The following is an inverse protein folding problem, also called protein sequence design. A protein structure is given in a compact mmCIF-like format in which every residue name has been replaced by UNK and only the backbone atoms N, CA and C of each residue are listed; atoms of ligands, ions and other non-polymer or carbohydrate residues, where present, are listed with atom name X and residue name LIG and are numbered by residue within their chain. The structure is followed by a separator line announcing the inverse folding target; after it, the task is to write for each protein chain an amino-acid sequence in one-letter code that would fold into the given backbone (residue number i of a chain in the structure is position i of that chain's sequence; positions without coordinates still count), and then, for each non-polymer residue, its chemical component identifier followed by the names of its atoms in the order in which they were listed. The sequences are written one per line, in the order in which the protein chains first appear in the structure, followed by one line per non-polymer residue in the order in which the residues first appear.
data_IF_953800746029
#
_entry.id   IF_953800746029
#
_cell.length_a   1.000
_cell.length_b   1.000
_cell.length_c   1.000
_cell.angle_alpha   90.00
_cell.angle_beta   90.00
_cell.angle_gamma   90.00
#
_symmetry.space_group_name_H-M   'P 1'
#
loop_
_entity.id
_entity.type
_entity.pdbx_description
1 polymer ?
#
# COMPACT_ATOMS: atom_id res chain seq x y z
N UNK A 1 19.81 -2.92 -10.93
CA UNK A 1 20.77 -1.50 -10.15
C UNK A 1 21.04 -1.07 -9.13
N UNK A 2 22.08 -1.29 -8.89
CA UNK A 2 23.16 -1.13 -7.68
C UNK A 2 22.68 0.17 -6.48
N UNK A 3 21.61 -0.09 -5.71
CA UNK A 3 20.99 0.90 -4.75
C UNK A 3 22.40 1.54 -3.76
N UNK A 4 22.50 3.02 -3.56
CA UNK A 4 23.24 3.07 -2.59
C UNK A 4 22.56 3.27 -1.48
N UNK A 5 21.18 4.03 -0.74
CA UNK A 5 20.73 4.48 0.20
C UNK A 5 19.73 3.33 0.24
N UNK A 6 19.55 3.01 1.76
CA UNK A 6 18.60 1.80 1.81
C UNK A 6 16.64 2.39 1.88
N UNK A 7 15.52 2.07 1.42
CA UNK A 7 14.55 2.46 0.96
C UNK A 7 13.32 2.77 1.93
N UNK A 8 12.21 3.64 1.26
CA UNK A 8 11.45 3.68 1.79
C UNK A 8 10.00 3.47 0.83
N UNK A 9 9.38 2.37 1.01
CA UNK A 9 7.76 2.32 -0.82
C UNK A 9 6.77 2.54 -0.01
N UNK A 10 6.48 3.32 -0.69
CA UNK A 10 4.85 4.15 -0.75
C UNK A 10 3.89 3.27 -1.76
N UNK A 11 3.67 2.18 -1.15
CA UNK A 11 2.99 1.54 -1.74
C UNK A 11 1.54 1.42 -1.90
N UNK A 12 0.39 1.99 -2.90
CA UNK A 12 -1.08 2.70 -3.10
C UNK A 12 -1.73 2.39 -4.44
N UNK A 13 -2.95 3.31 -4.55
CA UNK A 13 -3.14 3.26 -5.33
C UNK A 13 -2.93 5.30 -6.15
N UNK A 14 -4.16 5.95 -6.60
CA UNK A 14 -3.64 6.79 -7.46
C UNK A 14 -3.44 8.28 -6.62
N UNK A 15 -4.15 7.70 -5.72
CA UNK A 15 -4.21 8.62 -4.37
C UNK A 15 -2.53 8.70 -3.79
N UNK A 16 -1.62 7.93 -3.64
CA UNK A 16 -0.43 7.93 -3.39
C UNK A 16 0.26 8.77 -4.15
N UNK A 17 1.16 9.75 -3.32
CA UNK A 17 2.17 10.71 -3.50
C UNK A 17 3.39 10.56 -2.48
N UNK A 18 4.20 11.29 -2.65
CA UNK A 18 5.84 11.04 -2.19
C UNK A 18 6.52 11.82 -2.06
N UNK A 19 5.91 12.97 -2.83
CA UNK A 19 6.90 14.02 -3.00
C UNK A 19 7.66 14.89 -1.58
N UNK A 20 6.63 15.54 -0.61
CA UNK A 20 7.61 15.81 0.75
C UNK A 20 8.29 15.02 1.24
N UNK A 21 7.99 13.03 1.29
CA UNK A 21 8.72 11.98 1.99
C UNK A 21 10.39 12.41 1.21
N UNK A 22 9.82 12.65 0.06
CA UNK A 22 10.94 12.26 -1.20
C UNK A 22 12.08 13.45 -0.57
N UNK A 23 11.66 14.54 -0.35
CA UNK A 23 12.56 15.74 0.09
C UNK A 23 13.00 15.42 1.29
N UNK A 24 11.94 15.18 2.85
CA UNK A 24 12.75 15.20 4.01
C UNK A 24 13.67 14.12 4.02
N UNK A 25 13.69 13.28 3.20
CA UNK A 25 14.39 11.57 3.60
C UNK A 25 16.06 12.37 1.94
N UNK A 26 16.37 13.47 1.57
CA UNK A 26 16.71 13.31 0.60
C UNK A 26 18.23 13.10 1.12
N UNK A 27 19.19 12.75 0.59
CA UNK A 27 20.65 12.03 0.67
C UNK A 27 20.07 10.98 2.45
N UNK A 28 19.29 10.45 2.59
CA UNK A 28 19.57 9.62 3.64
C UNK A 28 18.82 8.41 3.50
N UNK A 29 17.45 7.93 2.86
CA UNK A 29 16.95 6.98 1.95
C UNK A 29 16.09 7.44 0.98
N UNK A 30 16.37 6.63 -0.06
CA UNK A 30 15.29 6.51 -1.36
C UNK A 30 14.34 6.44 -1.20
N UNK A 31 13.20 7.22 -1.40
CA UNK A 31 11.77 7.18 -1.47
C UNK A 31 11.08 6.37 -2.84
N UNK A 32 11.04 5.16 -3.11
CA UNK A 32 10.14 5.02 -4.09
C UNK A 32 8.42 5.63 -4.06
N UNK A 33 8.17 6.25 -5.00
CA UNK A 33 6.73 6.17 -5.19
C UNK A 33 5.81 4.93 -6.02
N UNK A 34 4.81 3.81 -5.62
CA UNK A 34 4.25 3.46 -6.01
C UNK A 34 2.51 3.10 -6.12
N UNK A 35 2.44 3.95 -6.43
CA UNK A 35 1.08 4.57 -6.80
C UNK A 35 0.46 4.02 -8.10
N UNK A 36 -0.52 2.90 -8.17
CA UNK A 36 -1.11 2.51 -9.08
C UNK A 36 -2.70 2.97 -9.35
N UNK A 37 -3.01 3.68 -10.51
CA UNK A 37 -3.86 4.33 -10.56
C UNK A 37 -5.20 3.34 -10.69
N UNK A 38 -6.54 3.00 -10.10
CA UNK A 38 -7.42 2.37 -10.42
C UNK A 38 -7.04 1.05 -9.71
N UNK A 39 -6.19 0.61 -8.85
CA UNK A 39 -5.87 -0.38 -8.24
C UNK A 39 -6.50 -0.73 -7.24
N UNK A 40 -7.46 -1.88 -6.70
CA UNK A 40 -7.50 -2.37 -5.77
C UNK A 40 -6.68 -3.14 -5.46
N UNK A 41 -7.23 -3.65 -3.56
CA UNK A 41 -6.09 -4.70 -2.99
C UNK A 41 -6.43 -6.17 -3.63
N UNK A 42 -6.43 -6.88 -4.11
CA UNK A 42 -6.42 -7.54 -5.13
C UNK A 42 -5.64 -7.83 -6.23
N UNK A 43 -5.78 -6.34 -7.07
CA UNK A 43 -4.51 -6.83 -8.30
C UNK A 43 -3.69 -6.02 -7.58
N UNK A 44 -3.32 -5.55 -6.47
CA UNK A 44 -2.39 -4.99 -5.71
C UNK A 44 -1.10 -6.02 -4.85
N UNK A 45 -2.04 -6.81 -4.39
CA UNK A 45 -1.49 -8.23 -3.70
C UNK A 45 -0.36 -8.97 -5.09
N UNK A 46 -0.31 -9.01 -6.09
CA UNK A 46 -0.17 -9.11 -6.81
C UNK A 46 1.28 -8.43 -7.26
N UNK A 47 1.09 -7.26 -7.29
CA UNK A 47 2.64 -6.51 -7.71
C UNK A 47 3.36 -6.68 -6.38
N UNK A 48 3.10 -6.54 -5.80
CA UNK A 48 3.96 -6.36 -3.87
C UNK A 48 5.15 -7.81 -3.98
N UNK A 49 4.73 -9.10 -4.95
CA UNK A 49 5.62 -9.74 -4.85
C UNK A 49 6.26 -9.40 -5.86
N UNK A 50 6.74 -8.48 -6.85
CA UNK A 50 7.83 -8.20 -7.02
C UNK A 50 8.47 -6.62 -6.72
N UNK A 51 7.75 -5.87 -5.73
CA UNK A 51 8.78 -4.62 -5.54
C UNK A 51 9.05 -5.48 -4.28
N UNK A 52 9.24 -6.91 -3.54
CA UNK A 52 9.71 -7.43 -2.18
C UNK A 52 10.98 -8.20 -2.78
N UNK A 53 11.99 -7.84 -2.11
CA UNK A 53 13.49 -8.55 -2.39
C UNK A 53 13.17 -10.31 -2.72
N UNK A 54 13.29 -10.94 -3.46
CA UNK A 54 13.27 -12.46 -4.03
C UNK A 54 14.50 -12.89 -2.79
N UNK A 55 14.40 -13.68 -1.47
CA UNK A 55 14.67 -15.24 -1.28
C UNK A 55 15.65 -15.53 -1.75
N UNK A 56 15.42 -15.96 -2.77
CA UNK A 56 16.16 -17.17 -3.80
C UNK A 56 17.38 -16.43 -4.61
N UNK A 57 17.92 -15.04 -4.52
CA UNK A 57 18.74 -14.45 -5.12
C UNK A 57 20.45 -14.70 -4.10
N UNK A 58 20.47 -15.86 -3.86
CA UNK A 58 21.81 -16.16 -2.81
C UNK A 58 23.12 -15.53 -3.15
N UNK A 59 23.07 -14.37 -3.89
CA UNK A 59 23.85 -13.21 -4.41
C UNK A 59 23.92 -11.97 -3.31
N UNK A 60 22.55 -11.87 -2.64
CA UNK A 60 22.60 -10.89 -2.24
C UNK A 60 22.46 -11.23 -0.34
N UNK A 61 22.67 -12.40 -0.18
CA UNK A 61 22.96 -12.92 1.55
C UNK A 61 24.25 -12.82 1.68
N UNK A 62 25.17 -12.44 0.96
CA UNK A 62 26.68 -12.67 1.43
C UNK A 62 27.60 -11.48 1.76
N UNK A 63 26.60 -10.21 1.54
CA UNK A 63 27.17 -9.01 1.39
C UNK A 63 26.62 -7.98 2.47
N UNK A 64 27.27 -7.69 3.51
CA UNK A 64 26.52 -7.10 4.62
C UNK A 64 26.52 -5.83 4.23
N UNK A 65 26.85 -4.87 3.13
CA UNK A 65 26.44 -3.63 2.62
C UNK A 65 25.17 -3.89 1.65
N UNK A 66 24.19 -4.72 1.95
CA UNK A 66 22.89 -4.64 1.30
C UNK A 66 21.98 -3.84 1.21
N UNK A 67 21.24 -2.98 0.26
CA UNK A 67 20.23 -2.28 0.39
C UNK A 67 19.36 -3.12 0.55
N UNK A 68 18.46 -2.00 2.32
CA UNK A 68 17.21 -2.76 2.87
C UNK A 68 16.06 -2.09 2.56
N UNK A 69 14.35 -2.50 2.41
CA UNK A 69 13.70 -1.69 2.35
C UNK A 69 13.25 -1.65 3.63
N UNK A 70 13.58 -0.43 4.55
CA UNK A 70 13.01 0.09 5.75
C UNK A 70 11.97 -0.05 6.74
N UNK A 71 10.95 0.96 5.67
CA UNK A 71 9.65 1.00 6.01
C UNK A 71 9.09 0.73 4.03
N UNK A 72 7.53 -0.08 4.20
CA UNK A 72 6.26 0.13 3.16
C UNK A 72 5.94 0.33 3.62
N UNK A 73 4.87 2.07 3.40
CA UNK A 73 3.70 2.13 3.52
C UNK A 73 2.40 1.42 2.56
N UNK A 74 1.54 1.01 3.34
CA UNK A 74 0.43 0.35 1.94
C UNK A 74 -0.69 1.18 2.64
N UNK A 75 -1.45 2.15 0.91
CA UNK A 75 -2.58 2.75 1.13
C UNK A 75 -3.47 2.18 -0.15
N UNK A 76 -3.92 1.82 0.41
CA UNK A 76 -5.41 0.77 -0.69
C UNK A 76 -6.79 1.20 -0.01
N UNK A 77 -8.04 1.01 -0.19
CA UNK A 77 -9.23 0.63 -0.04
C UNK A 77 -9.90 1.59 -1.17
N UNK A 78 -10.05 2.73 -0.91
CA UNK A 78 -10.32 3.46 -1.80
C UNK A 78 -11.19 3.58 -3.23
N UNK A 79 -10.52 2.46 -3.72
CA UNK A 79 -10.84 1.47 -5.21
C UNK A 79 -11.91 0.35 -4.92
N UNK A 80 -11.47 -0.57 -3.58
CA UNK A 80 -12.11 -1.35 -3.43
C UNK A 80 -13.43 -1.00 -2.63
N UNK A 81 -13.73 -0.19 -2.39
CA UNK A 81 -14.67 0.28 -1.94
C UNK A 81 -16.09 1.38 -2.30
N UNK A 82 -15.58 1.07 -4.28
CA UNK A 82 -16.42 1.35 -5.01
C UNK A 82 -17.91 0.83 -5.03
N UNK A 83 -19.06 0.95 -5.65
CA UNK A 83 -19.94 0.39 -5.38
C UNK A 83 -20.12 -1.18 -6.45
N UNK A 84 -20.82 -2.02 -6.59
CA UNK A 84 -21.08 -3.12 -7.60
C UNK A 84 -21.99 -2.12 -8.43
N UNK A 85 -21.69 -2.44 -9.96
CA UNK A 85 -20.82 -3.46 -10.07
C UNK A 85 -19.68 -2.87 -10.44
N UNK A 86 -18.97 -2.10 -10.64
CA UNK A 86 -17.85 -1.37 -11.10
C UNK A 86 -16.36 -2.53 -10.56
N UNK A 87 -15.96 -3.34 -11.23
CA UNK A 87 -15.10 -4.15 -11.35
C UNK A 87 -13.57 -3.72 -10.05
N UNK A 88 -13.70 -2.05 -9.78
CA UNK A 88 -12.69 -2.20 -8.47
C UNK A 88 -13.15 -2.49 -7.32
N UNK A 89 -14.17 -3.07 -7.17
CA UNK A 89 -14.92 -3.67 -5.90
C UNK A 89 -14.46 -4.48 -5.53
N UNK A 90 -13.99 -4.86 -4.35
CA UNK A 90 -14.00 -6.31 -3.47
C UNK A 90 -14.64 -6.31 -1.79
N UNK A 91 -14.80 -7.24 -1.61
CA UNK A 91 -15.79 -7.34 -0.66
C UNK A 91 -14.59 -7.40 0.48
N UNK A 92 -15.72 -6.23 1.77
CA UNK A 92 -14.90 -6.31 2.73
C UNK A 92 -14.32 -7.40 3.32
N UNK A 93 -14.59 -8.08 3.58
CA UNK A 93 -14.10 -9.59 4.13
C UNK A 93 -12.79 -9.43 3.30
N UNK A 94 -12.64 -9.78 1.79
CA UNK A 94 -11.85 -9.90 1.07
C UNK A 94 -10.78 -9.10 1.17
N UNK A 95 -11.08 -7.45 1.30
CA UNK A 95 -9.88 -6.50 1.37
C UNK A 95 -9.58 -6.84 2.83
N UNK A 96 -9.41 -7.21 4.03
CA UNK A 96 -9.30 -8.20 4.98
C UNK A 96 -8.45 -8.75 4.89
N UNK A 97 -8.31 -9.70 4.21
CA UNK A 97 -7.79 -10.66 3.52
C UNK A 97 -6.63 -10.24 2.86
N UNK A 98 -7.05 -9.59 2.03
CA UNK A 98 -5.86 -9.24 0.94
C UNK A 98 -5.01 -8.22 2.04
N UNK A 99 -5.50 -7.37 2.42
CA UNK A 99 -4.34 -6.51 3.39
C UNK A 99 -3.25 -7.45 4.20
N UNK A 100 -3.98 -8.34 5.18
CA UNK A 100 -3.31 -9.68 6.14
C UNK A 100 -2.44 -9.88 5.18
N UNK A 101 -2.77 -10.44 3.74
CA UNK A 101 -1.19 -11.24 3.07
C UNK A 101 -0.72 -10.73 2.84
N UNK A 102 -0.79 -9.01 2.30
CA UNK A 102 0.68 -8.06 2.01
C UNK A 102 1.20 -7.82 3.11
N UNK A 103 0.63 -7.52 4.46
CA UNK A 103 1.47 -7.40 5.63
C UNK A 103 2.30 -8.42 5.81
N UNK A 104 2.04 -9.81 6.06
CA UNK A 104 2.51 -10.88 6.07
C UNK A 104 3.45 -11.28 4.98
N UNK A 105 3.40 -10.75 3.63
CA UNK A 105 4.57 -10.66 2.75
C UNK A 105 5.48 -9.86 2.93
N UNK A 106 5.49 -8.79 3.19
CA UNK A 106 6.18 -7.51 3.52
C UNK A 106 7.11 -8.46 4.93
N UNK A 107 6.43 -8.53 6.01
CA UNK A 107 6.94 -9.36 7.48
C UNK A 107 7.93 -10.28 7.09
N UNK A 108 7.64 -11.11 6.00
CA UNK A 108 8.37 -12.30 5.60
C UNK A 108 9.41 -12.10 4.68
N UNK A 109 9.38 -11.15 3.86
CA UNK A 109 10.47 -10.16 2.67
C UNK A 109 12.03 -10.51 2.97
N UNK A 110 12.56 -10.47 4.25
CA UNK A 110 13.54 -10.26 4.54
C UNK A 110 13.47 -10.87 6.38
N UNK A 111 14.19 -12.06 6.16
CA UNK A 111 14.19 -12.80 7.58
C UNK A 111 14.99 -12.26 8.24
N UNK A 112 16.17 -11.64 8.29
CA UNK A 112 16.76 -10.86 9.14
C UNK A 112 16.77 -9.66 9.53
N UNK A 113 16.17 -9.19 8.60
CA UNK A 113 15.62 -7.37 8.63
C UNK A 113 14.42 -7.06 8.01
N UNK A 114 13.44 -7.28 8.73
CA UNK A 114 12.23 -7.43 8.06
C UNK A 114 11.47 -5.69 8.22
N UNK A 115 10.84 -5.26 6.78
CA UNK A 115 10.98 -3.84 6.71
C UNK A 115 9.68 -3.52 8.15
N UNK A 116 9.67 -2.50 8.23
CA UNK A 116 8.77 -1.82 9.27
C UNK A 116 7.27 -1.74 7.84
N UNK A 117 6.46 -1.83 8.72
CA UNK A 117 4.87 -1.71 7.81
C UNK A 117 4.03 -0.68 8.72
N UNK A 118 3.36 0.33 7.21
CA UNK A 118 2.27 1.31 8.20
C UNK A 118 1.38 0.90 7.23
N UNK A 119 -0.07 0.37 7.60
CA UNK A 119 -1.22 0.94 6.39
C UNK A 119 -1.55 2.38 6.97
N UNK A 120 -2.21 2.90 5.91
CA UNK A 120 -2.78 3.85 5.76
C UNK A 120 -4.68 3.73 5.22
N UNK A 121 -5.53 4.37 6.45
CA UNK A 121 -6.90 4.34 5.59
C UNK A 121 -7.20 4.97 4.45
N UNK A 122 -7.87 4.28 3.58
CA UNK A 122 -8.56 5.13 2.52
C UNK A 122 -9.23 6.03 2.62
N UNK A 123 -8.94 7.46 2.15
CA UNK A 123 -9.56 8.69 2.66
C UNK A 123 -11.29 9.07 2.39
N UNK A 124 -11.93 9.90 3.19
CA UNK A 124 -13.19 9.97 3.13
C UNK A 124 -13.31 10.59 1.32
N UNK A 125 -14.53 10.16 0.64
CA UNK A 125 -15.03 10.35 -0.52
C UNK A 125 -15.88 12.07 -0.08
N UNK A 126 -15.52 12.87 -1.25
CA UNK A 126 -16.38 14.55 -1.19
C UNK A 126 -17.24 13.62 -2.54
N UNK A 127 -18.32 13.63 -2.32
CA UNK A 127 -19.22 13.01 -3.29
C UNK A 127 -19.65 14.44 -4.00
N UNK A 128 -19.89 15.69 -3.70
CA UNK A 128 -20.23 16.77 -4.12
C UNK A 128 -18.81 16.92 -5.45
N UNK A 129 -17.99 17.46 -4.89
CA UNK A 129 -16.52 17.45 -5.30
C UNK A 129 -16.35 16.07 -6.82
N UNK A 130 -16.83 14.89 -6.29
CA UNK A 130 -16.72 13.84 -7.32
C UNK A 130 -17.59 13.84 -8.48
N UNK A 131 -18.84 14.42 -8.49
CA UNK A 131 -19.40 14.65 -9.26
C UNK A 131 -19.18 16.21 -10.35
N UNK A 132 -18.71 17.12 -9.78
CA UNK A 132 -18.53 18.72 -10.20
C UNK A 132 -17.17 18.29 -10.92
N UNK A 133 -16.42 17.02 -10.38
CA UNK A 133 -14.90 17.02 -11.18
C UNK A 133 -14.87 16.15 -12.38
N UNK A 134 -15.67 15.29 -12.31
CA UNK A 134 -15.72 13.88 -12.97
C UNK A 134 -16.74 13.71 -14.14
N UNK A 135 -17.76 14.56 -13.24
CA UNK A 135 -19.15 14.51 -14.11
C UNK A 135 -19.40 13.02 -14.30
N UNK A 136 -19.24 11.84 -13.85
CA UNK A 136 -19.34 10.51 -13.83
C UNK A 136 -20.56 10.09 -12.69
N UNK A 137 -21.79 9.51 -12.73
CA UNK A 137 -22.19 8.90 -11.67
C UNK A 137 -21.28 8.08 -10.74
N UNK A 138 -21.56 8.59 -9.36
CA UNK A 138 -20.89 8.49 -8.36
C UNK A 138 -21.12 6.88 -7.97
N UNK A 139 -19.81 6.09 -8.29
CA UNK A 139 -19.72 4.90 -7.91
C UNK A 139 -18.44 4.39 -6.80
N UNK A 140 -18.99 5.39 -5.95
CA UNK A 140 -18.53 5.52 -3.88
C UNK A 140 -19.02 6.39 -3.54
N UNK A 141 -19.50 5.61 -2.23
CA UNK A 141 -20.00 6.36 -1.16
C UNK A 141 -18.63 6.87 -0.11
N UNK A 142 -18.54 7.91 0.69
CA UNK A 142 -18.11 8.16 2.48
C UNK A 142 -18.63 7.47 3.15
N UNK A 143 -19.73 6.89 2.99
CA UNK A 143 -20.18 6.12 4.37
C UNK A 143 -19.98 4.71 3.85
N UNK A 144 -19.43 3.91 2.37
CA UNK A 144 -19.10 2.85 2.08
C UNK A 144 -17.11 2.53 2.39
N UNK A 145 -17.22 4.14 1.98
CA UNK A 145 -15.39 4.00 2.32
C UNK A 145 -15.08 3.76 3.85
N UNK A 146 -15.73 4.48 4.35
CA UNK A 146 -15.55 4.32 6.19
C UNK A 146 -15.36 2.95 6.85
N UNK A 147 -16.74 2.58 6.21
CA UNK A 147 -16.20 0.66 6.40
C UNK A 147 -14.96 0.55 6.09
N UNK A 148 -14.40 0.43 4.66
CA UNK A 148 -13.40 -0.04 4.78
C UNK A 148 -12.18 0.95 5.22
N UNK A 149 -12.15 1.93 6.05
CA UNK A 149 -11.14 2.59 6.88
C UNK A 149 -11.52 1.65 8.16
N UNK A 150 -12.67 1.37 8.81
CA UNK A 150 -12.80 0.43 9.75
C UNK A 150 -12.19 -0.72 9.64
N UNK A 151 -12.23 -1.34 8.60
CA UNK A 151 -11.75 -2.68 8.27
C UNK A 151 -10.07 -2.39 8.07
N UNK A 152 -9.70 -1.52 7.61
CA UNK A 152 -8.59 -1.23 7.79
C UNK A 152 -7.57 -1.16 9.06
N UNK A 153 -8.31 0.00 10.10
CA UNK A 153 -7.77 -0.18 11.07
C UNK A 153 -8.04 -1.29 12.23
N UNK A 154 -9.08 -2.46 11.92
CA UNK A 154 -9.57 -3.78 12.37
C UNK A 154 -8.18 -4.44 12.39
N UNK A 155 -7.73 -4.96 11.04
CA UNK A 155 -6.87 -5.29 10.55
C UNK A 155 -5.10 -5.29 11.29
N UNK A 156 -4.99 -3.55 11.10
CA UNK A 156 -3.64 -3.42 11.73
C UNK A 156 -3.60 -3.31 13.06
N UNK A 157 -4.61 -3.06 14.11
CA UNK A 157 -4.83 -3.59 15.57
C UNK A 157 -4.52 -5.30 15.40
N UNK A 158 -4.82 -6.36 14.72
CA UNK A 158 -4.97 -7.66 15.12
C UNK A 158 -3.32 -7.83 14.41
N UNK A 159 -2.58 -7.60 13.67
CA UNK A 159 -1.17 -7.31 13.41
C UNK A 159 -0.73 -6.62 14.23
N UNK A 160 -0.97 -5.99 15.19
CA UNK A 160 -0.11 -5.09 15.57
C UNK A 160 0.61 -4.12 15.15
N UNK A 161 0.32 -3.27 13.57
CA UNK A 161 1.29 -2.50 12.74
C UNK A 161 0.53 -1.22 12.98
N UNK A 162 0.95 -0.32 12.73
CA UNK A 162 0.34 1.47 12.95
C UNK A 162 -0.42 1.38 11.52
N UNK A 163 -1.45 2.66 12.02
CA UNK A 163 -2.04 3.12 10.97
C UNK A 163 -1.46 4.87 11.28
#
# INVERSE_FOLDING_TARGET
MNHLYNQIVLFGDSITQGAELSQAYVRKLDVYNRGFSGYNTEWAKELLTQLLPNHDSKEQSQNSNRVKIVLIKIFFGANDAALKPNKQHIDLDKYKENLTQMVNMVKKSDSESPPRVILITPPPLDEEAWWNTRGMEIDRKSEVTHQYALACLQVAQELNVPV
#
